data_IF_209710670607
#
_entry.id   IF_209710670607
#
_cell.length_a   1.000
_cell.length_b   1.000
_cell.length_c   1.000
_cell.angle_alpha   90.00
_cell.angle_beta   90.00
_cell.angle_gamma   90.00
#
_symmetry.space_group_name_H-M   'P 1'
#
loop_
_entity.id
_entity.type
_entity.pdbx_description
1 polymer ?
#
# COMPACT_ATOMS: atom_id res chain seq x y z
N UNK A 1 -16.53 -17.99 -65.56
CA UNK A 1 -15.76 -16.86 -65.36
C UNK A 1 -16.71 -16.11 -64.76
N UNK A 2 -16.94 -15.49 -63.62
CA UNK A 2 -18.26 -14.98 -62.73
C UNK A 2 -17.58 -13.61 -62.14
N UNK A 3 -18.08 -12.19 -62.26
CA UNK A 3 -18.05 -11.04 -62.12
C UNK A 3 -18.37 -11.20 -60.51
N UNK A 4 -17.19 -11.07 -59.29
CA UNK A 4 -17.96 -10.58 -57.85
C UNK A 4 -18.56 -9.16 -58.12
N UNK A 5 -19.68 -9.25 -57.74
CA UNK A 5 -20.37 -7.64 -57.90
C UNK A 5 -19.74 -7.28 -56.52
N UNK A 6 -19.23 -5.95 -56.41
CA UNK A 6 -18.73 -4.93 -55.51
C UNK A 6 -19.95 -4.42 -54.76
N UNK A 7 -20.81 -4.25 -55.25
CA UNK A 7 -22.61 -3.90 -54.49
C UNK A 7 -22.54 -4.37 -53.04
N UNK A 8 -22.41 -5.55 -52.91
CA UNK A 8 -23.16 -6.44 -51.72
C UNK A 8 -22.14 -6.04 -50.40
N UNK A 9 -20.92 -5.73 -50.38
CA UNK A 9 -20.08 -5.66 -49.16
C UNK A 9 -20.40 -4.48 -48.56
N UNK A 10 -21.35 -3.65 -48.62
CA UNK A 10 -21.61 -2.35 -48.23
C UNK A 10 -22.52 -2.23 -47.08
N UNK A 11 -23.58 -2.93 -47.18
CA UNK A 11 -25.13 -3.06 -46.48
C UNK A 11 -24.84 -4.13 -45.13
N UNK A 12 -23.84 -4.05 -44.53
CA UNK A 12 -23.37 -5.18 -43.22
C UNK A 12 -22.50 -4.68 -42.04
N UNK A 13 -23.05 -3.50 -41.79
CA UNK A 13 -21.96 -2.70 -41.01
C UNK A 13 -22.54 -1.71 -40.54
N UNK A 14 -24.17 -2.12 -39.52
CA UNK A 14 -24.56 -1.68 -38.81
C UNK A 14 -24.99 -1.99 -37.91
N UNK A 15 -23.83 -2.53 -36.95
CA UNK A 15 -23.65 -2.98 -36.06
C UNK A 15 -23.94 -1.89 -34.59
N UNK A 16 -25.55 -1.67 -34.22
CA UNK A 16 -25.61 -1.38 -32.92
C UNK A 16 -24.68 -1.47 -31.86
N UNK A 17 -23.91 -0.62 -31.89
CA UNK A 17 -23.19 -0.04 -30.50
C UNK A 17 -24.17 -0.02 -29.50
N UNK A 18 -24.02 -1.09 -28.74
CA UNK A 18 -25.21 -0.55 -27.74
C UNK A 18 -23.67 -0.70 -26.68
N UNK A 19 -23.26 0.72 -26.32
CA UNK A 19 -22.37 1.26 -25.61
C UNK A 19 -23.42 1.23 -24.38
N UNK A 20 -23.70 0.22 -23.16
CA UNK A 20 -23.87 -0.43 -22.08
C UNK A 20 -23.01 0.73 -21.36
N UNK A 21 -23.73 2.41 -21.08
CA UNK A 21 -22.91 2.60 -19.77
C UNK A 21 -22.94 2.09 -18.79
N UNK A 22 -22.01 1.58 -18.25
CA UNK A 22 -21.95 0.72 -16.91
C UNK A 22 -21.52 2.23 -16.13
N UNK A 23 -22.32 2.75 -15.47
CA UNK A 23 -22.33 3.76 -14.62
C UNK A 23 -21.81 3.05 -13.51
N UNK A 24 -20.22 3.48 -13.37
CA UNK A 24 -18.74 3.85 -12.75
C UNK A 24 -19.52 4.53 -11.14
N UNK A 25 -20.20 3.93 -10.63
CA UNK A 25 -20.75 4.30 -9.39
C UNK A 25 -19.37 4.63 -8.55
N UNK A 26 -18.81 6.11 -8.31
CA UNK A 26 -18.09 5.84 -6.95
C UNK A 26 -18.36 5.38 -6.46
N UNK A 27 -17.64 4.39 -5.79
CA UNK A 27 -17.57 3.70 -4.86
C UNK A 27 -17.14 4.57 -3.85
N UNK A 28 -17.90 5.29 -2.63
CA UNK A 28 -17.31 5.49 -1.37
C UNK A 28 -16.36 4.79 -0.86
N UNK A 29 -15.88 5.30 -0.31
CA UNK A 29 -14.39 4.96 0.20
C UNK A 29 -15.11 4.02 1.79
N UNK A 30 -15.31 2.89 1.73
CA UNK A 30 -15.70 1.89 3.13
C UNK A 30 -14.78 1.95 4.20
N UNK A 31 -14.59 3.56 5.12
CA UNK A 31 -13.84 3.77 5.78
C UNK A 31 -14.25 2.34 7.13
N UNK A 32 -15.44 2.50 7.37
CA UNK A 32 -15.23 1.41 8.45
C UNK A 32 -14.99 0.09 8.33
N UNK A 33 -15.15 -0.87 7.15
CA UNK A 33 -13.99 -2.08 6.55
C UNK A 33 -12.63 -1.99 6.82
N UNK A 34 -12.03 -0.76 6.27
CA UNK A 34 -10.57 -0.46 6.47
C UNK A 34 -10.30 -0.17 8.35
N UNK A 35 -11.24 0.57 8.79
CA UNK A 35 -10.70 1.11 10.46
C UNK A 35 -10.99 -0.60 11.10
N UNK A 36 -11.74 -1.24 11.12
CA UNK A 36 -12.02 -2.70 11.53
C UNK A 36 -10.60 -3.74 10.49
N UNK A 37 -10.10 -3.78 9.86
CA UNK A 37 -8.90 -4.16 9.37
C UNK A 37 -7.86 -4.07 10.09
N UNK A 38 -7.80 -2.36 10.36
CA UNK A 38 -6.43 -2.04 11.13
C UNK A 38 -6.21 -2.21 12.27
N UNK A 39 -7.66 -2.50 13.02
CA UNK A 39 -7.57 -2.42 14.57
C UNK A 39 -7.28 -4.25 14.83
N UNK A 40 -7.80 -4.87 13.41
CA UNK A 40 -7.35 -6.41 13.47
C UNK A 40 -5.71 -6.66 13.36
N UNK A 41 -5.19 -5.71 12.63
CA UNK A 41 -3.93 -6.12 12.00
C UNK A 41 -3.00 -5.55 13.18
N UNK A 42 -3.21 -4.39 14.11
CA UNK A 42 -2.88 -3.88 15.20
C UNK A 42 -2.89 -5.04 16.19
N UNK A 43 -3.90 -5.78 16.48
CA UNK A 43 -4.36 -6.34 17.66
C UNK A 43 -3.15 -7.97 17.20
N UNK A 44 -2.94 -8.28 16.04
CA UNK A 44 -2.11 -9.30 15.64
C UNK A 44 -0.99 -9.36 15.99
N UNK A 45 -0.63 -7.70 15.44
CA UNK A 45 0.73 -7.34 15.37
C UNK A 45 1.53 -7.44 16.50
N UNK A 46 0.66 -6.83 17.95
CA UNK A 46 1.20 -6.29 19.07
C UNK A 46 0.72 -7.41 20.03
N UNK A 47 0.19 -8.92 19.55
CA UNK A 47 -0.30 -9.96 20.23
C UNK A 47 1.36 -10.92 20.12
N UNK A 48 2.07 -10.81 18.71
CA UNK A 48 2.41 -11.65 17.69
C UNK A 48 4.09 -11.24 18.94
N UNK A 49 4.48 -9.96 18.63
CA UNK A 49 5.56 -8.83 18.54
C UNK A 49 5.32 -7.33 19.85
N UNK A 50 5.17 -7.92 21.41
CA UNK A 50 4.60 -6.98 22.12
C UNK A 50 6.10 -5.17 22.12
N UNK A 51 6.82 -5.80 21.32
CA UNK A 51 8.12 -5.07 21.37
C UNK A 51 7.71 -3.32 20.46
N UNK A 52 6.85 -4.21 19.34
CA UNK A 52 5.94 -3.09 18.99
C UNK A 52 4.88 -1.99 19.20
N UNK A 53 4.57 -2.58 19.99
CA UNK A 53 3.95 -2.20 20.68
C UNK A 53 4.12 -0.71 22.00
N UNK A 54 5.34 -1.33 22.03
CA UNK A 54 6.19 -0.22 22.90
C UNK A 54 6.23 0.60 22.30
N UNK A 55 6.75 0.27 20.59
CA UNK A 55 7.71 1.46 19.61
C UNK A 55 6.65 2.06 19.16
N UNK A 56 5.32 1.98 19.28
CA UNK A 56 4.42 2.37 18.58
C UNK A 56 3.36 3.31 19.78
N UNK A 57 3.69 3.02 20.84
CA UNK A 57 3.32 4.13 22.14
C UNK A 57 3.92 4.93 22.09
N UNK A 58 5.34 5.11 21.60
CA UNK A 58 6.16 5.57 21.19
C UNK A 58 6.39 6.91 19.84
N UNK A 59 5.41 6.44 19.20
CA UNK A 59 4.97 6.67 17.91
C UNK A 59 4.37 8.37 18.03
N UNK A 60 4.68 9.05 17.33
CA UNK A 60 3.17 10.31 16.82
C UNK A 60 2.22 10.17 15.99
N UNK A 61 2.68 9.10 15.08
CA UNK A 61 1.40 8.82 14.57
C UNK A 61 2.06 7.30 13.95
N UNK A 62 0.93 6.80 13.16
CA UNK A 62 1.16 5.01 12.90
C UNK A 62 0.03 5.05 11.72
N UNK A 63 0.81 4.48 10.64
CA UNK A 63 -0.17 4.34 9.05
C UNK A 63 0.23 2.67 9.20
N UNK A 64 -1.16 2.52 9.08
CA UNK A 64 -1.25 0.94 9.06
C UNK A 64 -1.67 0.32 7.66
N UNK A 65 -1.27 -0.13 6.45
CA UNK A 65 -1.96 -1.12 5.33
C UNK A 65 -2.32 -2.71 5.83
N UNK A 66 -3.54 -3.06 6.33
CA UNK A 66 -3.85 -4.42 6.84
C UNK A 66 -3.51 -5.19 5.96
N UNK A 67 -3.33 -5.00 4.64
CA UNK A 67 -3.70 -5.53 3.40
C UNK A 67 -2.84 -5.32 2.34
N UNK A 68 -1.73 -5.06 1.78
CA UNK A 68 -1.17 -4.98 0.42
C UNK A 68 -1.28 -6.49 0.06
N UNK A 69 -1.48 -6.48 -1.80
CA UNK A 69 -1.87 -7.61 -2.44
C UNK A 69 -0.34 -6.93 -3.78
N UNK A 70 0.00 -8.06 -3.64
CA UNK A 70 1.34 -7.59 -5.33
C UNK A 70 0.98 -8.80 -5.61
N UNK A 71 1.11 -8.43 -7.12
CA UNK A 71 0.96 -9.52 -8.06
C UNK A 71 1.97 -9.06 -9.29
N UNK A 72 2.87 -10.06 -9.35
CA UNK A 72 4.14 -10.47 -10.40
C UNK A 72 4.56 -11.04 -11.00
N UNK A 73 4.83 -11.09 -12.87
CA UNK A 73 5.24 -11.37 -13.77
C UNK A 73 7.40 -11.32 -13.81
N UNK A 74 7.39 -10.43 -14.87
CA UNK A 74 8.28 -9.61 -14.62
C UNK A 74 7.90 -8.23 -14.33
N UNK A 75 7.20 -7.41 -14.75
CA UNK A 75 6.72 -6.49 -13.56
C UNK A 75 5.75 -6.54 -12.94
N UNK A 76 5.74 -6.23 -11.51
CA UNK A 76 4.82 -6.15 -11.08
C UNK A 76 4.39 -5.08 -10.70
N UNK A 77 3.23 -4.46 -9.84
CA UNK A 77 2.19 -4.21 -9.27
C UNK A 77 1.77 -4.21 -7.24
N UNK A 78 1.82 -3.85 -6.08
CA UNK A 78 1.41 -3.51 -5.06
C UNK A 78 0.48 -2.16 -4.72
N UNK A 79 -0.49 -2.91 -4.37
CA UNK A 79 -2.08 -2.11 -3.73
C UNK A 79 -2.19 -2.35 -2.56
N UNK A 80 -2.77 -1.41 -1.95
CA UNK A 80 -3.04 -1.79 -0.73
C UNK A 80 -4.20 -0.63 0.13
N UNK A 81 -4.90 -0.11 1.13
CA UNK A 81 -5.82 0.73 1.92
C UNK A 81 -5.30 0.68 3.25
N UNK A 82 -5.50 1.64 3.63
CA UNK A 82 -5.16 1.75 5.43
C UNK A 82 -5.48 2.96 5.71
N UNK A 83 -5.17 2.86 6.81
CA UNK A 83 -5.52 4.29 7.82
C UNK A 83 -4.32 4.95 8.64
N UNK A 84 -4.27 6.19 8.67
CA UNK A 84 -3.16 6.89 9.30
C UNK A 84 -3.74 6.88 11.13
N UNK A 85 -3.23 6.73 12.19
CA UNK A 85 -3.48 7.04 13.38
C UNK A 85 -3.30 7.89 14.02
N UNK A 86 -3.14 8.58 14.90
CA UNK A 86 -2.55 9.48 15.99
C UNK A 86 -3.26 9.36 17.02
N UNK A 87 -2.23 8.77 18.02
CA UNK A 87 -2.98 8.15 19.23
C UNK A 87 -3.57 7.11 19.09
N UNK A 88 -4.99 7.19 19.61
CA UNK A 88 -5.80 6.01 19.11
C UNK A 88 -6.98 5.95 18.07
N UNK A 89 -7.17 7.22 17.44
CA UNK A 89 -7.66 8.11 16.38
C UNK A 89 -7.51 8.18 14.90
N UNK A 90 -8.09 6.95 13.89
CA UNK A 90 -7.82 7.42 12.69
C UNK A 90 -8.03 8.69 12.13
N UNK A 91 -7.20 9.36 11.57
CA UNK A 91 -7.43 10.91 10.81
C UNK A 91 -7.30 10.89 9.77
N UNK A 92 -6.48 10.09 9.24
CA UNK A 92 -6.66 9.91 7.36
C UNK A 92 -6.73 8.90 6.79
N UNK A 93 -6.79 8.66 5.47
CA UNK A 93 -6.74 7.38 4.96
C UNK A 93 -5.99 6.91 3.75
N UNK A 94 -5.32 6.49 3.40
CA UNK A 94 -4.09 6.38 2.35
C UNK A 94 -4.30 4.99 1.62
N UNK A 95 -3.73 5.18 0.01
CA UNK A 95 -3.64 3.86 -0.72
C UNK A 95 -2.34 4.29 -0.61
N UNK A 96 -1.69 2.91 -0.65
CA UNK A 96 -0.46 2.40 -1.12
C UNK A 96 -0.53 1.81 -3.00
N UNK A 97 0.33 2.01 -3.13
CA UNK A 97 0.71 2.17 -4.61
C UNK A 97 2.48 1.60 -4.52
N UNK A 98 2.76 0.55 -5.13
CA UNK A 98 4.27 -0.27 -5.60
C UNK A 98 4.69 -0.34 -6.93
N UNK A 99 5.72 -0.09 -7.54
CA UNK A 99 6.07 -0.95 -8.46
C UNK A 99 6.95 -2.11 -8.50
N UNK A 100 7.15 -3.18 -8.44
CA UNK A 100 8.25 -4.10 -8.19
C UNK A 100 8.73 -4.51 -9.69
N UNK A 101 10.27 -4.45 -9.72
CA UNK A 101 10.72 -5.47 -10.87
C UNK A 101 11.29 -6.45 -10.75
N UNK A 102 11.07 -7.77 -10.79
CA UNK A 102 12.26 -8.92 -10.73
C UNK A 102 11.16 -9.88 -11.15
N UNK A 103 12.22 -11.40 -11.29
CA UNK A 103 11.32 -12.76 -11.43
C UNK A 103 10.45 -13.24 -10.58
N UNK A 104 10.04 -12.88 -9.32
CA UNK A 104 9.10 -12.93 -8.68
C UNK A 104 7.44 -13.38 -9.22
N UNK A 105 7.78 -14.75 -9.44
CA UNK A 105 6.35 -15.15 -9.65
C UNK A 105 5.15 -15.63 -9.18
N UNK A 106 4.32 -14.48 -8.89
CA UNK A 106 3.15 -15.02 -8.24
C UNK A 106 2.06 -14.06 -7.66
N UNK A 107 1.61 -14.42 -6.51
CA UNK A 107 0.55 -13.42 -5.61
C UNK A 107 0.79 -13.15 -4.23
N UNK A 108 1.19 -12.49 -3.69
CA UNK A 108 1.57 -12.45 -2.56
C UNK A 108 0.63 -11.00 -1.85
N UNK A 109 0.50 -11.28 0.06
CA UNK A 109 -0.32 -10.97 0.15
C UNK A 109 0.56 -10.88 1.63
N UNK A 110 0.68 -9.32 2.08
CA UNK A 110 1.43 -8.72 3.42
C UNK A 110 0.76 -7.87 3.93
N UNK A 111 0.82 -7.37 5.25
CA UNK A 111 0.29 -6.03 6.31
C UNK A 111 1.94 -5.13 5.89
N UNK A 112 2.29 -4.05 5.98
CA UNK A 112 3.12 -3.07 6.30
C UNK A 112 2.36 -2.04 7.11
N UNK A 113 3.27 -1.55 7.74
CA UNK A 113 3.54 -0.46 8.74
C UNK A 113 4.39 1.20 8.71
N UNK A 114 3.94 2.06 9.17
CA UNK A 114 5.30 2.83 9.01
C UNK A 114 4.61 3.99 10.74
N UNK A 115 5.57 3.94 11.64
CA UNK A 115 5.62 4.25 12.78
C UNK A 115 6.43 5.91 12.36
N UNK A 116 6.21 6.79 12.74
CA UNK A 116 6.18 8.56 12.49
C UNK A 116 7.15 8.75 13.99
N UNK A 117 8.35 8.87 14.12
CA UNK A 117 8.75 8.87 15.30
C UNK A 117 8.95 10.53 15.72
N UNK A 118 8.99 11.12 15.08
CA UNK A 118 8.91 12.67 15.00
C UNK A 118 7.68 13.42 14.34
N UNK A 119 7.25 14.31 14.97
CA UNK A 119 5.98 15.10 14.30
C UNK A 119 6.47 16.31 13.00
N UNK A 120 7.62 16.51 12.31
CA UNK A 120 8.38 16.88 11.87
C UNK A 120 7.98 15.36 10.19
N UNK A 121 8.18 14.31 10.79
CA UNK A 121 8.36 13.40 9.28
C UNK A 121 6.53 13.57 9.37
N UNK A 122 5.84 13.24 10.28
CA UNK A 122 4.57 13.10 10.47
C UNK A 122 3.67 13.63 9.22
N UNK A 123 4.09 15.20 9.57
CA UNK A 123 3.68 16.48 8.99
C UNK A 123 4.15 16.41 7.48
N UNK A 124 5.42 16.62 7.15
CA UNK A 124 5.73 15.78 5.91
C UNK A 124 4.94 14.91 5.10
N UNK A 125 4.84 13.61 5.42
CA UNK A 125 3.80 12.65 5.33
C UNK A 125 2.46 13.06 4.94
N UNK A 126 1.67 14.15 6.06
CA UNK A 126 0.04 14.17 5.90
C UNK A 126 0.17 15.46 4.70
N UNK A 127 0.92 16.06 4.34
CA UNK A 127 1.28 17.69 3.98
C UNK A 127 1.73 17.07 2.15
N UNK A 128 2.16 16.37 1.93
CA UNK A 128 2.67 15.86 0.88
C UNK A 128 1.57 15.03 -0.06
N UNK A 129 1.61 15.97 -1.38
CA UNK A 129 0.41 15.45 -2.18
C UNK A 129 0.95 13.83 -3.22
N UNK A 130 1.14 12.63 -2.38
CA UNK A 130 1.88 11.50 -2.45
C UNK A 130 3.09 11.29 -2.16
N UNK A 131 3.29 11.02 -0.84
CA UNK A 131 3.90 11.13 -0.44
C UNK A 131 5.33 9.68 -1.12
N UNK A 132 6.56 9.89 -1.54
CA UNK A 132 7.49 8.62 -2.31
C UNK A 132 8.50 8.32 -1.17
N UNK A 133 8.51 7.02 -1.43
CA UNK A 133 10.23 6.77 -0.47
C UNK A 133 11.24 7.11 -1.02
N UNK A 134 12.04 7.57 -0.78
CA UNK A 134 13.66 8.01 -1.32
C UNK A 134 14.42 6.62 -1.50
N UNK A 135 15.43 6.52 -2.53
CA UNK A 135 16.32 5.16 -2.56
C UNK A 135 17.00 5.68 -1.19
N UNK A 136 17.74 7.17 -0.60
CA UNK A 136 18.20 7.14 0.62
C UNK A 136 17.62 6.54 1.71
N UNK A 137 16.48 6.82 2.12
CA UNK A 137 15.47 6.50 2.94
C UNK A 137 14.65 5.31 2.87
N UNK A 138 14.91 4.45 1.65
CA UNK A 138 14.45 3.00 1.22
C UNK A 138 16.25 2.43 1.88
N UNK A 139 17.10 2.77 1.44
CA UNK A 139 18.17 1.95 2.08
C UNK A 139 18.70 2.48 3.85
N UNK A 140 18.75 3.14 4.65
CA UNK A 140 18.65 3.33 5.60
C UNK A 140 17.64 2.67 6.31
N UNK A 141 16.11 2.09 5.96
CA UNK A 141 15.28 1.00 6.31
C UNK A 141 15.63 -0.18 6.41
N UNK A 142 16.40 -0.47 5.02
CA UNK A 142 16.74 -2.12 4.47
C UNK A 142 17.54 -2.33 5.56
N UNK A 143 18.63 -1.60 5.86
CA UNK A 143 19.89 -1.62 6.92
C UNK A 143 19.41 -1.99 8.54
N UNK A 144 18.38 -1.38 8.68
CA UNK A 144 17.62 -1.16 9.27
C UNK A 144 16.45 -2.65 9.81
N UNK A 145 15.86 -2.48 9.10
CA UNK A 145 15.29 -3.75 9.13
C UNK A 145 15.87 -5.25 9.05
N UNK A 146 17.10 -5.13 8.92
CA UNK A 146 17.60 -6.89 8.51
C UNK A 146 18.60 -7.01 10.31
N UNK A 147 18.44 -5.42 11.04
CA UNK A 147 18.99 -5.68 12.31
C UNK A 147 17.49 -5.11 13.39
N UNK A 148 16.18 -5.90 12.98
CA UNK A 148 15.14 -5.95 14.01
C UNK A 148 15.40 -7.27 15.15
N UNK A 149 16.67 -7.94 15.12
CA UNK A 149 17.01 -8.59 16.35
C UNK A 149 17.79 -7.86 17.49
N UNK A 150 18.28 -6.13 16.97
CA UNK A 150 19.20 -5.76 17.92
C UNK A 150 18.92 -4.51 17.97
N UNK A 151 18.15 -3.73 19.06
CA UNK A 151 18.14 -2.50 19.43
C UNK A 151 17.12 -1.72 19.05
N UNK A 152 15.63 -1.87 18.44
CA UNK A 152 14.68 -0.74 18.08
C UNK A 152 14.76 0.45 19.22
N UNK A 153 14.93 0.57 20.46
CA UNK A 153 15.71 1.68 20.92
C UNK A 153 16.54 2.84 21.02
N UNK A 154 17.67 2.53 20.17
CA UNK A 154 18.54 3.44 20.11
C UNK A 154 18.19 4.75 18.34
N UNK A 155 17.41 4.29 17.82
CA UNK A 155 17.64 4.77 16.66
C UNK A 155 16.80 6.29 16.66
N UNK A 156 17.65 7.13 15.76
CA UNK A 156 17.56 8.63 15.49
C UNK A 156 16.37 8.54 14.14
N UNK A 157 15.92 7.30 13.81
CA UNK A 157 15.27 7.02 12.49
C UNK A 157 13.84 7.81 12.27
N UNK A 158 13.32 9.01 11.53
CA UNK A 158 12.03 9.63 11.65
C UNK A 158 10.98 8.30 11.45
N UNK A 159 10.71 7.69 10.22
CA UNK A 159 10.38 6.98 9.69
C UNK A 159 10.12 5.83 10.27
N UNK A 160 9.73 4.73 11.01
CA UNK A 160 9.80 3.09 10.97
C UNK A 160 9.22 2.03 10.31
N UNK A 161 9.62 1.84 9.13
CA UNK A 161 8.61 0.92 8.14
C UNK A 161 8.69 -0.55 9.23
N UNK A 162 7.57 -1.43 9.60
CA UNK A 162 7.91 -2.20 9.41
C UNK A 162 6.53 -3.36 8.87
N UNK A 163 6.92 -4.68 7.90
CA UNK A 163 6.69 -5.16 7.18
C UNK A 163 6.53 -6.61 7.74
N UNK A 164 5.49 -7.20 7.56
CA UNK A 164 4.64 -8.68 8.43
C UNK A 164 3.32 -9.35 7.53
N UNK A 165 3.41 -10.27 7.81
CA UNK A 165 2.69 -11.04 7.00
C UNK A 165 2.24 -12.48 8.05
N UNK A 166 1.42 -13.60 7.93
CA UNK A 166 1.09 -14.64 8.90
C UNK A 166 2.32 -15.26 9.34
N UNK A 167 2.93 -15.48 8.85
CA UNK A 167 4.23 -16.39 8.83
C UNK A 167 5.30 -15.81 9.67
N UNK A 168 5.78 -14.23 9.52
CA UNK A 168 6.28 -13.63 10.59
C UNK A 168 6.69 -12.37 10.13
N UNK A 169 7.82 -11.64 10.67
CA UNK A 169 8.47 -10.17 10.17
C UNK A 169 9.28 -10.56 9.30
N UNK A 170 8.76 -9.48 7.49
CA UNK A 170 9.64 -10.00 6.19
C UNK A 170 10.64 -8.89 6.46
N UNK A 171 11.67 -9.46 6.16
CA UNK A 171 12.95 -8.71 5.89
C UNK A 171 12.89 -8.47 4.21
N UNK A 172 13.47 -7.70 3.86
CA UNK A 172 14.31 -7.12 2.07
C UNK A 172 13.19 -6.95 0.99
N UNK A 173 12.10 -6.37 1.65
CA UNK A 173 10.99 -5.99 1.11
C UNK A 173 11.30 -4.51 0.86
N UNK A 174 11.36 -3.88 -0.34
CA UNK A 174 12.14 -2.37 -1.02
C UNK A 174 10.18 -1.75 -1.11
N UNK A 175 11.12 -0.57 -0.19
CA UNK A 175 10.01 0.62 -0.45
C UNK A 175 10.10 1.32 -1.20
N UNK A 176 11.24 1.19 -1.75
CA UNK A 176 11.57 1.98 -3.50
C UNK A 176 10.66 1.78 -4.18
N UNK A 177 10.17 3.36 -4.97
CA UNK A 177 9.00 2.86 -6.04
C UNK A 177 7.83 3.19 -5.71
N UNK A 178 7.58 2.91 -4.14
CA UNK A 178 6.32 2.87 -3.65
C UNK A 178 5.44 4.93 -3.48
N UNK A 179 4.30 4.27 -3.69
CA UNK A 179 3.29 6.38 -3.15
C UNK A 179 2.44 5.95 -2.56
N UNK A 180 2.49 6.76 -1.37
CA UNK A 180 1.11 6.85 -0.53
C UNK A 180 0.48 7.94 -1.26
N UNK A 181 -0.91 7.66 -1.40
CA UNK A 181 -1.65 8.61 -1.66
C UNK A 181 -3.08 8.84 -0.51
N UNK A 182 -3.30 10.10 0.00
CA UNK A 182 -4.27 10.53 0.30
C UNK A 182 -5.68 10.25 -0.07
N UNK A 183 -6.83 9.20 0.34
CA UNK A 183 -7.90 9.13 -0.05
C UNK A 183 -8.79 10.43 0.22
N UNK A 184 -9.85 10.44 -0.05
CA UNK A 184 -10.71 11.63 0.00
C UNK A 184 -11.91 10.56 0.78
N UNK A 185 -12.35 11.17 1.72
CA UNK A 185 -14.03 10.57 2.69
C UNK A 185 -14.97 10.59 2.02
#
# INVERSE_FOLDING_TARGET
MSIFDRRKFFLALTSTSLLGACGIKSKTLDTASIDNQVRNTLQFLYKKWPEIKELSDKAVGFLVIPKVSEASLVYGGSYGKGALLVGDKTVDYYSFVGGSWGLNFGIQQYSHALLFMTEESLNNFKNSSGFNFSAELTYALQTDAYNLGVDLRSRTTPIIPIVFAQGGLMGGISLEGTKYNKLNK
#
